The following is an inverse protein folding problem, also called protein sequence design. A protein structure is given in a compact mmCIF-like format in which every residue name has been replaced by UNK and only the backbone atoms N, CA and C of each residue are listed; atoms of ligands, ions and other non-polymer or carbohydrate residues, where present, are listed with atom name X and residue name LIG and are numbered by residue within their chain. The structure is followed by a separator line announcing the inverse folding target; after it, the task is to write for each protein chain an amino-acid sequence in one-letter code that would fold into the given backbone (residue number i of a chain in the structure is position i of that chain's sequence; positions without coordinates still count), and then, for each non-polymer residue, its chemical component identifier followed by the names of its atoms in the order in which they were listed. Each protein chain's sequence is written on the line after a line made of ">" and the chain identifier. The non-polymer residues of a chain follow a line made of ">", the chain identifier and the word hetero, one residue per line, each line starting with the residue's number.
data_IF_921936134545
#
_entry.id   IF_921936134545
#
_cell.length_a   1.000
_cell.length_b   1.000
_cell.length_c   1.000
_cell.angle_alpha   90.00
_cell.angle_beta   90.00
_cell.angle_gamma   90.00
#
_symmetry.space_group_name_H-M   'P 1'
#
loop_
_entity.id
_entity.type
_entity.pdbx_description
1 polymer ?
#
# COMPACT_ATOMS: atom_id res chain seq x y z
N UNK A 1 41.28 -33.89 -19.76
CA UNK A 1 41.00 -32.81 -18.91
C UNK A 1 39.30 -32.40 -19.00
N UNK A 2 38.54 -32.47 -20.14
CA UNK A 2 37.56 -31.60 -20.65
C UNK A 2 36.66 -32.63 -19.75
N UNK A 3 36.48 -33.87 -18.91
CA UNK A 3 35.74 -34.30 -17.91
C UNK A 3 35.85 -33.88 -17.06
N UNK A 4 36.96 -33.74 -16.33
CA UNK A 4 37.29 -32.61 -14.92
C UNK A 4 36.12 -31.48 -15.04
N UNK A 5 36.31 -30.72 -16.02
CA UNK A 5 35.53 -29.10 -15.95
C UNK A 5 34.36 -29.28 -15.98
N UNK A 6 33.22 -30.61 -16.45
CA UNK A 6 32.24 -30.93 -16.87
C UNK A 6 31.76 -31.12 -14.82
N UNK A 7 32.60 -32.27 -14.09
CA UNK A 7 32.42 -32.76 -13.12
C UNK A 7 32.37 -31.28 -12.09
N UNK A 8 32.96 -30.38 -12.04
CA UNK A 8 33.48 -29.38 -11.72
C UNK A 8 31.95 -28.65 -11.61
N UNK A 9 31.69 -28.33 -12.50
CA UNK A 9 30.76 -27.21 -13.49
C UNK A 9 29.42 -28.26 -12.25
N UNK A 10 29.27 -29.90 -12.48
CA UNK A 10 27.97 -30.09 -11.94
C UNK A 10 28.09 -30.13 -9.92
N UNK A 11 29.39 -30.17 -9.66
CA UNK A 11 29.39 -30.08 -8.32
C UNK A 11 29.39 -28.37 -7.80
N UNK A 12 29.36 -27.43 -8.64
CA UNK A 12 29.07 -26.30 -8.05
C UNK A 12 27.20 -25.80 -8.96
N UNK A 13 26.98 -26.56 -9.50
CA UNK A 13 25.25 -26.04 -9.70
C UNK A 13 24.11 -27.10 -8.57
N UNK A 14 24.83 -28.39 -8.15
CA UNK A 14 24.09 -29.36 -7.26
C UNK A 14 23.88 -28.06 -6.09
N UNK A 15 24.11 -27.58 -5.14
CA UNK A 15 24.37 -26.16 -4.25
C UNK A 15 23.46 -24.94 -4.90
N UNK A 16 23.31 -24.39 -6.11
CA UNK A 16 22.28 -23.93 -6.48
C UNK A 16 21.22 -24.16 -6.36
N UNK A 17 20.71 -26.05 -6.98
CA UNK A 17 19.74 -26.04 -6.64
C UNK A 17 19.02 -26.47 -5.74
N UNK A 18 20.04 -27.00 -4.80
CA UNK A 18 19.60 -27.99 -3.68
C UNK A 18 20.55 -26.48 -1.71
N UNK A 19 20.41 -25.32 -2.04
CA UNK A 19 19.92 -24.06 -1.64
C UNK A 19 18.89 -24.12 -0.95
N UNK A 20 18.48 -24.12 -0.18
CA UNK A 20 16.59 -24.13 0.36
C UNK A 20 17.09 -22.60 -0.31
N UNK A 21 15.62 -22.09 -1.00
CA UNK A 21 15.65 -20.69 -1.71
C UNK A 21 14.92 -19.92 -0.17
N UNK A 22 15.92 -19.73 0.74
CA UNK A 22 15.22 -18.75 1.87
C UNK A 22 14.63 -17.67 1.00
N UNK A 23 13.04 -18.35 1.07
CA UNK A 23 11.74 -16.79 0.61
C UNK A 23 12.57 -15.85 1.61
N UNK A 24 12.49 -14.50 0.49
CA UNK A 24 13.13 -13.74 1.79
C UNK A 24 11.62 -13.06 2.79
N UNK A 25 11.86 -12.61 3.13
CA UNK A 25 10.72 -11.79 4.42
C UNK A 25 10.07 -10.79 3.64
N UNK A 26 9.27 -10.92 4.11
CA UNK A 26 7.87 -9.68 3.63
C UNK A 26 8.17 -8.40 4.91
N UNK A 27 8.53 -7.08 4.52
CA UNK A 27 8.15 -5.97 5.14
C UNK A 27 6.68 -5.01 4.86
N UNK A 28 6.40 -4.38 5.84
CA UNK A 28 5.63 -3.12 5.02
C UNK A 28 5.98 -2.26 4.54
N UNK A 29 5.63 -1.71 3.22
CA UNK A 29 5.80 -0.18 2.96
C UNK A 29 3.98 0.16 2.98
N UNK A 30 4.51 1.72 3.13
CA UNK A 30 3.25 2.66 3.01
C UNK A 30 2.68 2.99 1.66
N UNK A 31 1.24 2.95 1.29
CA UNK A 31 0.80 3.16 0.18
C UNK A 31 0.04 4.78 0.63
N UNK A 32 0.31 5.40 0.25
CA UNK A 32 0.04 7.19 0.13
C UNK A 32 -1.26 7.08 -1.57
N UNK A 33 -2.39 7.18 -0.98
CA UNK A 33 -3.13 7.58 -2.13
C UNK A 33 -4.01 9.06 -2.18
N UNK A 34 -3.52 9.69 -3.09
CA UNK A 34 -3.87 10.90 -3.69
C UNK A 34 -5.10 11.28 -4.83
N UNK A 35 -6.21 11.98 -4.39
CA UNK A 35 -7.42 12.59 -5.29
C UNK A 35 -6.57 13.99 -6.35
N UNK A 36 -6.38 13.78 -6.98
CA UNK A 36 -5.56 14.92 -7.90
C UNK A 36 -7.44 16.38 -8.43
N UNK A 37 -8.33 16.04 -8.44
CA UNK A 37 -9.26 16.74 -9.11
C UNK A 37 -10.27 16.73 -7.91
N UNK A 38 -9.58 16.74 -6.73
CA UNK A 38 -11.12 17.17 -5.29
C UNK A 38 -11.32 18.39 -5.69
N UNK A 39 -10.33 19.29 -6.01
CA UNK A 39 -10.93 21.01 -6.46
C UNK A 39 -12.14 21.16 -7.07
N UNK A 40 -12.35 20.18 -8.17
CA UNK A 40 -13.28 20.85 -9.55
C UNK A 40 -14.63 20.40 -9.25
N UNK A 41 -14.55 19.83 -7.41
CA UNK A 41 -16.08 19.57 -6.94
C UNK A 41 -16.07 20.25 -5.68
N UNK A 42 -16.11 21.67 -6.06
CA UNK A 42 -16.05 22.70 -4.82
C UNK A 42 -17.05 22.42 -3.88
N UNK A 43 -18.71 21.76 -4.17
CA UNK A 43 -19.89 21.68 -3.48
C UNK A 43 -20.31 20.63 -2.80
N UNK A 44 -19.19 19.81 -2.85
CA UNK A 44 -18.48 18.27 -2.35
C UNK A 44 -17.88 18.55 -1.20
N UNK A 45 -18.16 17.33 -0.25
CA UNK A 45 -17.26 16.39 1.06
C UNK A 45 -16.91 15.38 0.38
N UNK A 46 -15.68 15.38 0.63
CA UNK A 46 -15.09 13.59 0.12
C UNK A 46 -14.98 13.57 1.79
N UNK A 47 -14.76 12.07 1.82
CA UNK A 47 -14.60 11.65 3.08
C UNK A 47 -13.80 10.50 3.14
N UNK A 48 -12.90 9.15 3.67
CA UNK A 48 -12.39 7.82 3.68
C UNK A 48 -13.40 7.27 4.87
N UNK A 49 -13.87 6.70 4.62
CA UNK A 49 -14.52 5.57 5.51
C UNK A 49 -14.14 4.07 4.66
N UNK A 50 -14.61 3.13 5.79
CA UNK A 50 -14.78 1.72 5.63
C UNK A 50 -15.94 1.67 4.22
N UNK A 51 -15.52 0.55 3.51
CA UNK A 51 -16.10 0.08 2.32
C UNK A 51 -17.97 -0.68 2.69
N UNK A 52 -19.14 0.22 2.57
CA UNK A 52 -20.01 -0.07 3.13
C UNK A 52 -20.09 -1.69 3.29
N UNK A 53 -20.27 -2.41 2.30
CA UNK A 53 -20.31 -3.60 2.00
C UNK A 53 -19.67 -4.55 3.00
N UNK A 54 -18.37 -4.38 3.29
CA UNK A 54 -17.73 -5.21 4.12
C UNK A 54 -16.76 -4.58 5.62
N UNK A 55 -17.93 -5.46 6.49
CA UNK A 55 -17.37 -4.69 8.29
C UNK A 55 -16.19 -5.22 8.13
N UNK A 56 -15.15 -4.35 8.63
CA UNK A 56 -13.71 -4.47 8.35
C UNK A 56 -13.17 -4.44 10.18
N UNK A 57 -11.98 -4.16 10.43
CA UNK A 57 -11.73 -3.89 11.51
C UNK A 57 -12.18 -2.96 12.73
N UNK A 58 -13.43 -2.63 11.92
CA UNK A 58 -14.45 -1.50 12.56
C UNK A 58 -14.33 -0.12 12.80
N UNK A 59 -15.12 1.09 12.89
CA UNK A 59 -14.85 2.72 12.96
C UNK A 59 -13.90 2.94 13.84
N UNK A 60 -13.40 2.23 15.03
CA UNK A 60 -12.23 2.40 16.29
C UNK A 60 -10.94 2.16 15.53
N UNK A 61 -11.18 1.58 14.44
CA UNK A 61 -9.87 1.03 13.39
C UNK A 61 -9.74 1.93 12.44
N UNK A 62 -10.88 2.32 12.07
CA UNK A 62 -11.04 2.84 10.76
C UNK A 62 -11.41 4.04 10.48
N UNK A 63 -11.24 4.61 11.15
CA UNK A 63 -12.36 6.05 11.69
C UNK A 63 -12.89 6.77 10.32
N UNK A 64 -14.27 7.32 10.24
CA UNK A 64 -14.46 8.33 8.74
C UNK A 64 -13.62 9.55 9.18
N UNK A 65 -12.61 9.87 7.96
CA UNK A 65 -12.18 11.52 7.69
C UNK A 65 -12.12 11.86 6.46
N UNK A 66 -12.20 13.23 6.61
CA UNK A 66 -12.38 14.40 5.52
C UNK A 66 -10.70 14.04 4.85
N UNK A 67 -11.07 14.36 3.41
CA UNK A 67 -9.87 13.98 2.37
C UNK A 67 -9.65 15.87 2.49
N UNK A 68 -8.63 15.88 3.14
CA UNK A 68 -8.06 17.56 3.05
C UNK A 68 -7.06 17.81 1.70
N UNK A 69 -7.29 18.33 1.16
CA UNK A 69 -6.00 18.63 0.02
C UNK A 69 -6.38 17.20 -1.33
N UNK A 70 -7.08 16.79 -0.82
CA UNK A 70 -6.98 15.27 -1.92
C UNK A 70 -6.00 14.14 -1.46
N UNK A 71 -5.27 14.35 -0.21
CA UNK A 71 -4.93 13.09 0.25
C UNK A 71 -5.44 12.25 1.32
N UNK A 72 -5.83 11.28 0.97
CA UNK A 72 -6.66 9.72 1.45
C UNK A 72 -5.64 9.71 2.68
N UNK A 73 -5.95 9.93 4.06
CA UNK A 73 -4.69 10.10 5.41
C UNK A 73 -4.47 8.68 5.58
N UNK A 74 -2.91 9.03 5.72
CA UNK A 74 -2.02 7.66 6.11
C UNK A 74 -1.43 7.19 7.58
N UNK A 75 -2.61 7.34 8.14
CA UNK A 75 -2.74 7.27 9.86
C UNK A 75 -3.96 6.08 9.80
N UNK A 76 -4.34 5.11 9.22
CA UNK A 76 -5.44 4.14 9.35
C UNK A 76 -4.86 2.99 9.81
N UNK A 77 -5.22 2.42 10.88
CA UNK A 77 -5.13 0.65 11.14
C UNK A 77 -4.42 0.14 9.52
N UNK A 78 -3.03 -0.90 9.62
CA UNK A 78 -2.87 -1.32 8.60
C UNK A 78 -3.46 -2.48 7.89
N UNK A 79 -4.88 -2.47 8.39
CA UNK A 79 -5.58 -3.86 7.94
C UNK A 79 -6.90 -2.77 7.34
N UNK A 80 -7.04 -1.64 7.47
CA UNK A 80 -8.52 -0.70 7.10
C UNK A 80 -8.30 -0.56 5.43
N UNK A 81 -9.36 -1.70 5.18
CA UNK A 81 -9.38 -1.26 3.70
C UNK A 81 -10.41 -0.22 3.77
N UNK A 82 -10.49 1.12 2.46
CA UNK A 82 -11.16 2.26 2.34
C UNK A 82 -11.57 2.19 1.14
N UNK A 83 -13.04 3.29 1.75
CA UNK A 83 -13.75 3.65 0.44
C UNK A 83 -13.71 5.76 0.86
N UNK A 84 -13.85 6.10 -1.16
CA UNK A 84 -13.98 7.17 -0.61
C UNK A 84 -15.09 7.77 -0.96
N UNK A 85 -16.48 8.24 -0.13
CA UNK A 85 -17.61 8.73 -0.42
C UNK A 85 -17.47 10.05 -0.75
N UNK A 86 -18.56 10.65 -1.63
CA UNK A 86 -18.72 11.86 -2.51
C UNK A 86 -20.34 11.93 -1.30
N UNK A 87 -20.18 13.48 -0.77
CA UNK A 87 -21.07 14.08 -0.25
C UNK A 87 -21.75 15.31 -0.30
N UNK A 88 -22.94 15.60 -0.65
CA UNK A 88 -23.18 17.20 -1.07
C UNK A 88 -22.87 17.99 0.28
N UNK A 89 -22.36 19.70 0.26
CA UNK A 89 -22.02 20.14 1.54
C UNK A 89 -22.97 20.65 2.15
N UNK A 90 -24.36 20.95 1.38
CA UNK A 90 -25.33 21.07 2.26
C UNK A 90 -26.22 19.92 2.98
N UNK A 91 -25.65 18.90 2.70
CA UNK A 91 -26.39 17.28 3.26
C UNK A 91 -25.10 17.00 4.51
N UNK A 92 -24.13 17.91 4.38
CA UNK A 92 -23.00 17.22 5.47
C UNK A 92 -23.52 17.97 6.88
N UNK A 93 -23.68 16.91 7.61
CA UNK A 93 -23.79 17.63 9.46
C UNK A 93 -22.43 17.20 10.26
N UNK A 94 -21.67 18.30 10.07
CA UNK A 94 -20.60 17.61 10.58
C UNK A 94 -20.48 17.23 12.81
N UNK A 95 -21.55 17.51 12.69
CA UNK A 95 -22.02 17.44 14.48
C UNK A 95 -22.73 15.69 14.60
N UNK A 96 -23.31 15.12 13.60
CA UNK A 96 -23.61 13.91 13.93
C UNK A 96 -22.29 13.27 12.99
N UNK A 97 -21.73 13.39 12.29
CA UNK A 97 -20.75 12.62 11.70
C UNK A 97 -19.66 12.52 12.70
N UNK A 98 -19.50 13.48 13.68
CA UNK A 98 -18.20 13.56 14.75
C UNK A 98 -18.30 11.67 15.28
N UNK A 99 -19.36 12.01 15.89
CA UNK A 99 -19.87 10.22 16.32
C UNK A 99 -19.13 9.15 15.76
N UNK A 100 -18.69 9.60 14.17
CA UNK A 100 -18.16 8.49 13.35
C UNK A 100 -16.73 8.31 13.67
N UNK A 101 -16.43 9.97 13.27
CA UNK A 101 -14.59 10.10 13.45
C UNK A 101 -14.13 9.87 14.61
N UNK A 102 -14.89 10.50 15.51
CA UNK A 102 -14.02 9.62 16.83
C UNK A 102 -14.88 8.66 18.22
N UNK A 103 -15.12 7.66 17.23
CA UNK A 103 -15.92 6.24 17.68
C UNK A 103 -15.01 5.69 19.43
N UNK A 104 -15.39 5.94 20.16
CA UNK A 104 -14.15 5.42 21.28
C UNK A 104 -15.37 4.59 21.92
N UNK A 105 -15.43 3.14 21.38
CA UNK A 105 -15.77 1.75 22.07
C UNK A 105 -17.12 1.34 22.10
N UNK A 106 -17.20 0.15 22.28
CA UNK A 106 -18.07 -1.30 22.55
C UNK A 106 -18.90 -1.96 21.92
N UNK A 107 -19.32 -1.57 20.70
CA UNK A 107 -20.41 -2.34 20.40
C UNK A 107 -20.22 -1.92 18.76
N UNK A 108 -19.17 -2.62 17.94
CA UNK A 108 -19.35 -2.66 16.08
C UNK A 108 -20.03 -2.90 15.23
N UNK A 109 -21.08 -3.40 15.57
CA UNK A 109 -22.50 -4.22 15.30
C UNK A 109 -23.26 -2.96 14.84
N UNK A 110 -23.87 -2.53 16.12
CA UNK A 110 -24.64 -1.32 16.17
C UNK A 110 -23.66 -0.17 15.29
N UNK A 111 -22.57 0.33 15.73
CA UNK A 111 -21.94 1.72 15.38
C UNK A 111 -22.30 1.17 13.67
N UNK A 112 -21.87 0.44 13.34
CA UNK A 112 -21.88 0.42 11.63
C UNK A 112 -23.36 0.59 10.95
N UNK A 113 -24.35 -0.23 11.83
CA UNK A 113 -25.52 0.59 11.37
C UNK A 113 -26.18 1.03 11.33
N UNK A 114 -26.03 2.23 12.21
CA UNK A 114 -26.18 3.30 12.62
C UNK A 114 -25.00 4.50 11.43
N UNK A 115 -23.81 3.74 11.45
CA UNK A 115 -23.09 4.37 10.08
C UNK A 115 -23.92 4.65 8.51
N UNK A 116 -23.77 2.96 8.85
CA UNK A 116 -24.88 3.06 7.02
C UNK A 116 -25.96 3.75 7.09
N UNK A 117 -27.25 3.61 7.68
CA UNK A 117 -27.99 4.50 8.11
C UNK A 117 -27.72 6.18 7.54
N UNK A 118 -26.94 6.37 8.33
CA UNK A 118 -26.22 7.79 8.21
C UNK A 118 -25.57 8.29 6.94
N UNK A 119 -25.13 7.26 6.33
CA UNK A 119 -24.29 7.25 4.88
C UNK A 119 -25.55 7.39 3.74
N UNK A 120 -26.42 6.51 4.35
CA UNK A 120 -27.77 6.43 3.13
C UNK A 120 -28.70 7.71 3.74
N UNK A 121 -28.75 7.73 4.65
CA UNK A 121 -29.74 9.25 4.56
C UNK A 121 -28.94 10.67 4.14
N UNK A 122 -27.84 10.58 3.99
CA UNK A 122 -27.23 12.08 3.62
C UNK A 122 -26.72 11.85 2.17
N UNK A 123 -27.23 10.70 1.45
CA UNK A 123 -27.01 10.09 -0.33
C UNK A 123 -25.42 9.91 -0.58
N UNK A 124 -24.69 9.55 0.32
CA UNK A 124 -23.24 9.55 0.66
C UNK A 124 -23.01 8.43 -1.06
N UNK A 125 -22.37 8.87 -1.90
CA UNK A 125 -22.07 7.89 -2.59
C UNK A 125 -20.70 7.71 -3.06
N UNK A 126 -20.34 6.31 -2.83
CA UNK A 126 -19.31 5.88 -2.86
C UNK A 126 -18.27 6.45 -4.95
N UNK A 127 -17.14 6.68 -4.77
CA UNK A 127 -16.56 7.29 -5.80
C UNK A 127 -14.95 6.16 -6.04
N UNK A 128 -14.55 6.11 -4.56
CA UNK A 128 -13.44 4.92 -4.73
C UNK A 128 -13.59 4.07 -3.97
N UNK A 129 -13.20 2.66 -4.61
CA UNK A 129 -13.36 1.74 -3.67
C UNK A 129 -12.08 0.34 -3.52
N UNK A 130 -11.77 0.16 -2.71
CA UNK A 130 -10.72 -1.13 -2.12
C UNK A 130 -10.06 -0.27 -2.41
N UNK A 131 -9.07 0.77 -1.48
CA UNK A 131 -8.01 1.81 -1.32
C UNK A 131 -7.42 1.33 -0.25
N UNK A 132 -6.18 0.51 -0.60
CA UNK A 132 -5.46 -0.19 0.42
C UNK A 132 -4.31 0.76 0.99
N UNK A 133 -3.83 1.14 2.58
CA UNK A 133 -3.21 2.10 2.63
C UNK A 133 -1.57 1.92 3.40
N UNK A 134 -1.76 0.24 2.95
CA UNK A 134 -0.62 -0.40 3.21
C UNK A 134 -0.39 -1.89 2.21
N UNK A 135 0.70 -1.80 2.16
CA UNK A 135 1.59 -2.84 1.12
C UNK A 135 2.40 -4.13 1.73
N UNK A 136 2.50 -5.42 1.56
CA UNK A 136 3.57 -6.22 2.13
C UNK A 136 4.46 -6.03 0.44
N UNK A 137 5.56 -5.80 0.91
CA UNK A 137 6.67 -6.32 -0.30
C UNK A 137 7.78 -7.43 0.30
N UNK A 138 8.21 -7.82 -0.87
CA UNK A 138 9.44 -9.21 0.08
C UNK A 138 10.33 -8.02 0.21
N UNK A 139 11.57 -8.82 1.38
CA UNK A 139 13.04 -7.55 1.98
C UNK A 139 13.82 -7.63 1.19
N UNK A 140 13.99 -8.01 0.28
CA UNK A 140 14.55 -7.94 -1.03
C UNK A 140 13.66 -6.53 -2.01
N UNK A 141 12.47 -6.01 -1.71
CA UNK A 141 12.45 -4.74 -1.99
C UNK A 141 13.39 -3.52 -1.96
N UNK A 142 13.44 -2.86 -2.78
CA UNK A 142 14.29 -1.69 -2.54
C UNK A 142 12.89 -0.06 -2.26
N UNK A 143 11.57 -0.77 -2.55
CA UNK A 143 10.52 0.26 -2.65
C UNK A 143 10.36 -0.07 -1.23
N UNK A 144 10.19 1.83 -0.55
CA UNK A 144 10.03 2.14 0.84
C UNK A 144 8.55 2.59 0.84
N UNK A 145 7.94 3.45 -0.41
CA UNK A 145 6.24 4.19 0.00
C UNK A 145 6.16 3.97 -1.85
N UNK A 146 4.64 3.11 -1.96
CA UNK A 146 3.88 3.48 -3.23
C UNK A 146 3.14 5.02 -3.27
N UNK A 147 2.43 5.71 -3.97
CA UNK A 147 2.12 7.16 -4.17
C UNK A 147 0.81 6.35 -5.01
N UNK A 148 -0.61 6.18 -5.13
CA UNK A 148 -1.71 5.84 -5.73
C UNK A 148 -2.63 6.95 -5.94
N UNK A 149 -2.58 7.50 -7.11
CA UNK A 149 -2.91 8.75 -7.40
C UNK A 149 -4.43 8.65 -8.30
N UNK A 150 -5.58 8.97 -7.91
CA UNK A 150 -6.92 9.04 -8.79
C UNK A 150 -7.51 10.27 -9.09
N UNK A 151 -7.85 9.96 -10.28
CA UNK A 151 -8.81 11.50 -10.77
C UNK A 151 -10.43 11.00 -10.37
N UNK A 152 -10.96 11.52 -9.79
CA UNK A 152 -12.96 11.15 -9.82
C UNK A 152 -13.80 11.40 -10.40
N UNK A 153 -14.24 10.33 -10.87
CA UNK A 153 -15.57 11.23 -11.97
C UNK A 153 -16.72 10.56 -10.79
N UNK A 154 -17.75 11.54 -10.86
CA UNK A 154 -19.03 11.34 -9.83
C UNK A 154 -20.09 10.45 -10.56
N UNK A 155 -19.55 9.77 -12.27
CA UNK A 155 -20.77 9.24 -12.53
C UNK A 155 -20.32 8.11 -12.03
N UNK A 156 -19.07 7.69 -12.00
CA UNK A 156 -18.66 5.78 -11.98
C UNK A 156 -17.82 5.89 -10.51
N UNK A 157 -17.65 4.45 -10.19
CA UNK A 157 -16.54 3.94 -8.93
C UNK A 157 -15.57 3.87 -9.81
N UNK A 158 -14.41 4.41 -8.90
CA UNK A 158 -12.86 3.95 -9.23
C UNK A 158 -12.75 2.82 -8.47
N UNK A 159 -11.59 1.55 -9.02
CA UNK A 159 -11.01 0.46 -7.92
C UNK A 159 -9.91 0.65 -8.62
N UNK A 160 -9.48 0.96 -9.51
CA UNK A 160 -7.87 1.21 -9.53
C UNK A 160 -7.32 2.67 -10.30
N UNK A 161 -6.40 2.92 -9.44
CA UNK A 161 -5.51 4.48 -9.48
C UNK A 161 -5.38 4.71 -11.31
N UNK A 162 -5.42 5.95 -11.54
CA UNK A 162 -5.08 6.49 -12.84
C UNK A 162 -3.23 6.48 -13.15
N UNK A 163 -2.32 6.64 -11.89
CA UNK A 163 -0.94 6.18 -11.92
C UNK A 163 -0.74 5.65 -10.52
N UNK A 164 0.60 4.88 -10.67
CA UNK A 164 1.20 4.38 -9.35
C UNK A 164 2.76 4.81 -9.16
N UNK A 165 3.11 5.38 -8.49
CA UNK A 165 4.57 6.13 -8.64
C UNK A 165 4.85 5.06 -7.16
N UNK A 166 6.39 4.94 -7.56
CA UNK A 166 6.98 3.99 -6.53
C UNK A 166 8.80 4.88 -6.08
N UNK A 167 8.44 4.64 -4.52
CA UNK A 167 10.00 5.73 -4.42
C UNK A 167 10.91 4.40 -4.05
N UNK A 168 11.71 4.82 -3.87
CA UNK A 168 12.78 3.86 -4.16
C UNK A 168 14.05 4.09 -3.02
N UNK A 169 14.60 3.63 -1.92
CA UNK A 169 16.09 3.60 -1.39
C UNK A 169 17.50 3.83 -2.18
N UNK A 170 17.55 4.07 -2.88
CA UNK A 170 18.71 4.28 -3.99
C UNK A 170 19.95 3.86 -3.63
N UNK A 171 19.72 4.45 -2.06
CA UNK A 171 21.30 4.23 -1.32
C UNK A 171 21.66 2.61 -1.25
N UNK A 172 20.47 1.94 -0.77
CA UNK A 172 20.77 0.39 -0.63
C UNK A 172 20.68 -0.59 -1.67
N UNK A 173 20.33 -0.07 -3.18
CA UNK A 173 20.74 -0.24 -4.23
C UNK A 173 22.07 -0.38 -4.15
N UNK A 174 22.61 0.80 -4.57
CA UNK A 174 23.88 1.16 -4.29
C UNK A 174 24.96 0.12 -3.65
N UNK A 175 24.96 -0.39 -2.39
CA UNK A 175 25.44 -0.62 -1.87
C UNK A 175 25.49 -2.36 -1.67
N UNK A 176 23.92 -2.68 -2.21
CA UNK A 176 23.52 -4.29 -3.02
C UNK A 176 24.94 -4.33 -3.98
N UNK A 177 25.00 -3.48 -4.97
CA UNK A 177 25.65 -3.32 -6.35
C UNK A 177 27.09 -3.51 -6.16
N UNK A 178 27.52 -2.72 -4.79
CA UNK A 178 28.79 -2.50 -4.81
C UNK A 178 29.85 -3.60 -3.89
N UNK A 179 28.39 -4.21 -3.18
CA UNK A 179 29.19 -5.56 -2.19
C UNK A 179 29.44 -6.48 -3.36
N UNK A 180 28.82 -6.97 -4.46
CA UNK A 180 28.32 -7.85 -5.21
C UNK A 180 30.01 -7.48 -6.18
N UNK A 181 30.05 -6.50 -6.41
CA UNK A 181 31.40 -6.10 -7.29
C UNK A 181 32.68 -6.47 -6.59
N UNK A 182 32.85 -5.88 -5.49
CA UNK A 182 33.41 -6.11 -4.56
C UNK A 182 34.19 -7.42 -4.61
N UNK A 183 33.02 -8.63 -4.25
CA UNK A 183 33.26 -9.64 -3.78
C UNK A 183 33.59 -10.96 -5.02
N UNK A 184 32.95 -10.15 -6.04
CA UNK A 184 33.35 -10.43 -7.75
C UNK A 184 35.35 -10.22 -7.71
N UNK A 185 35.40 -8.90 -7.91
CA UNK A 185 36.69 -8.65 -8.28
C UNK A 185 37.52 -9.28 -6.77
N UNK A 186 37.01 -9.69 -5.64
CA UNK A 186 38.16 -10.65 -4.29
C UNK A 186 38.25 -12.00 -5.37
N UNK A 187 37.21 -12.48 -5.79
CA UNK A 187 36.89 -14.20 -6.41
C UNK A 187 38.48 -13.73 -7.23
N UNK A 188 38.21 -13.25 -8.84
CA UNK A 188 38.50 -13.13 -9.81
C UNK A 188 40.39 -12.67 -9.28
N UNK A 189 40.50 -11.97 -8.81
CA UNK A 189 41.86 -11.83 -7.45
C UNK A 189 42.41 -13.25 -7.38
N UNK A 190 41.86 -13.97 -6.38
CA UNK A 190 42.38 -15.40 -6.00
C UNK A 190 42.36 -16.14 -6.51
N UNK A 191 41.23 -16.05 -7.85
CA UNK A 191 41.69 -16.94 -8.96
C UNK A 191 42.55 -16.92 -10.22
N UNK A 192 43.21 -15.47 -10.43
CA UNK A 192 44.53 -15.13 -10.92
C UNK A 192 45.47 -15.69 -10.09
N UNK A 193 45.69 -14.84 -8.68
CA UNK A 193 46.68 -15.63 -8.27
C UNK A 193 47.20 -16.74 -8.02
N UNK A 194 46.20 -17.71 -8.29
CA UNK A 194 46.35 -19.13 -7.46
C UNK A 194 46.77 -19.71 -9.03
N UNK A 195 46.59 -18.94 -10.29
CA UNK A 195 46.75 -19.57 -11.84
C UNK A 195 48.49 -19.17 -12.26
N UNK A 196 49.27 -18.38 -11.29
CA UNK A 196 50.84 -18.12 -11.17
C UNK A 196 51.47 -19.18 -9.84
#
# INVERSE_FOLDING_TARGET
>A
MKIIGIFIMILLIIPLISADVILPGHHPITVINKITNIIDYPNYVFISAPPIENQGPGLNMCPIKIVEEGIISNQYYKLCDLSIFVIEKDKWDIGEAQKFMEAEDVDYEKTYSEYFSFMESISAKEVIKNIHTYKTVSDSSTVTEEINTYAIDLSKVKIEPDNVKKEIEYLKTIIYVLISLISLAIIITILVKRKK
#
